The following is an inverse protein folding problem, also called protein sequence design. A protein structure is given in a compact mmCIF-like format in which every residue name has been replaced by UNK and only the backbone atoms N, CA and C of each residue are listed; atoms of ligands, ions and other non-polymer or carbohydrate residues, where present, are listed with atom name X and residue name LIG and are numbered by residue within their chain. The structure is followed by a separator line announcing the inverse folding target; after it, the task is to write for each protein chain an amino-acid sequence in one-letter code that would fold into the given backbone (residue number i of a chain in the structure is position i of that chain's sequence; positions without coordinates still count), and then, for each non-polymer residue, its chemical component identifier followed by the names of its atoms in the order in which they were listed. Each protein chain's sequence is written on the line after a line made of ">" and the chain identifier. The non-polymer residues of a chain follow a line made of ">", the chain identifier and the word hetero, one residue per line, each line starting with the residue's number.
data_IF_424806328280
#
_entry.id   IF_424806328280
#
_cell.length_a   1.000
_cell.length_b   1.000
_cell.length_c   1.000
_cell.angle_alpha   90.00
_cell.angle_beta   90.00
_cell.angle_gamma   90.00
#
_symmetry.space_group_name_H-M   'P 1'
#
loop_
_entity.id
_entity.type
_entity.pdbx_description
1 polymer ?
#
# COMPACT_ATOMS: atom_id res chain seq x y z
N UNK A 1 -22.70 20.19 11.04
CA UNK A 1 -22.68 19.03 9.86
C UNK A 1 -21.45 18.43 9.76
N UNK A 2 -20.00 19.30 9.96
CA UNK A 2 -18.72 18.55 9.85
C UNK A 2 -18.20 17.35 10.64
N UNK A 3 -19.03 17.77 11.61
CA UNK A 3 -18.83 17.04 13.04
C UNK A 3 -19.09 15.26 12.90
N UNK A 4 -20.46 15.13 11.92
CA UNK A 4 -21.21 14.33 11.42
C UNK A 4 -20.54 13.12 10.70
N UNK A 5 -20.12 13.37 9.65
CA UNK A 5 -19.46 12.83 8.72
C UNK A 5 -17.75 12.15 9.17
N UNK A 6 -17.48 13.11 10.29
CA UNK A 6 -16.10 12.78 10.91
C UNK A 6 -16.71 11.82 11.96
N UNK A 7 -17.63 11.65 12.25
CA UNK A 7 -18.03 10.30 13.34
C UNK A 7 -18.23 9.19 12.39
N UNK A 8 -18.94 9.01 11.12
CA UNK A 8 -19.07 8.27 10.51
C UNK A 8 -17.52 7.79 9.48
N UNK A 9 -16.73 8.51 9.82
CA UNK A 9 -15.36 7.62 8.89
C UNK A 9 -14.69 7.39 10.00
N UNK A 10 -15.01 7.67 11.70
CA UNK A 10 -14.65 6.93 12.95
C UNK A 10 -15.04 5.75 13.03
N UNK A 11 -16.39 5.33 12.65
CA UNK A 11 -16.98 4.08 13.03
C UNK A 11 -16.63 2.75 11.67
N UNK A 12 -15.48 2.71 11.36
CA UNK A 12 -15.16 1.52 10.76
C UNK A 12 -15.00 0.53 11.98
N UNK A 13 -15.70 -0.66 11.55
CA UNK A 13 -15.88 -1.96 12.19
C UNK A 13 -14.74 -2.43 12.54
N UNK A 14 -13.95 -3.11 13.52
CA UNK A 14 -13.19 -3.86 13.31
C UNK A 14 -13.32 -5.34 12.54
N UNK A 15 -12.42 -5.11 11.21
CA UNK A 15 -12.68 -5.99 10.30
C UNK A 15 -12.87 -7.61 10.57
N UNK A 16 -11.96 -8.06 11.56
CA UNK A 16 -11.41 -9.23 12.36
C UNK A 16 -12.85 -10.54 12.56
N UNK A 17 -14.08 -10.02 12.28
CA UNK A 17 -15.35 -10.67 12.02
C UNK A 17 -15.74 -11.34 10.90
N UNK A 18 -15.52 -10.68 9.79
CA UNK A 18 -15.85 -10.64 8.38
C UNK A 18 -15.43 -12.03 7.67
N UNK A 19 -13.96 -12.04 7.67
CA UNK A 19 -13.02 -12.79 7.44
C UNK A 19 -13.77 -14.85 7.67
N UNK A 20 -14.57 -14.96 8.65
CA UNK A 20 -15.04 -16.24 8.65
C UNK A 20 -16.33 -16.66 8.26
N UNK A 21 -16.77 -15.78 6.95
CA UNK A 21 -18.49 -16.12 6.49
C UNK A 21 -18.17 -16.14 4.93
N UNK A 22 -17.10 -16.22 4.65
CA UNK A 22 -16.50 -16.41 2.93
C UNK A 22 -15.81 -17.44 2.91
N UNK A 23 -15.57 -18.18 3.63
CA UNK A 23 -14.86 -19.81 3.18
C UNK A 23 -15.44 -21.22 3.13
N UNK A 24 -16.98 -20.64 3.71
CA UNK A 24 -17.91 -21.61 3.91
C UNK A 24 -18.54 -22.13 2.31
N UNK A 25 -18.50 -20.97 1.51
CA UNK A 25 -19.56 -20.81 0.37
C UNK A 25 -18.58 -21.37 -0.68
N UNK A 26 -17.48 -22.16 -0.38
CA UNK A 26 -16.64 -22.48 -2.02
C UNK A 26 -16.54 -24.11 -2.22
N UNK A 27 -16.57 -24.87 -1.19
CA UNK A 27 -16.73 -26.07 -0.74
C UNK A 27 -17.63 -27.11 -2.11
N UNK A 28 -18.16 -26.88 -2.79
CA UNK A 28 -19.25 -27.16 -3.84
C UNK A 28 -19.06 -26.85 -5.19
N UNK A 29 -18.32 -27.49 -6.27
CA UNK A 29 -18.06 -27.63 -7.38
C UNK A 29 -17.16 -28.67 -7.62
N UNK A 30 -17.40 -30.01 -8.09
CA UNK A 30 -16.41 -30.59 -7.92
C UNK A 30 -16.83 -31.39 -10.09
N UNK A 31 -15.60 -31.01 -10.67
CA UNK A 31 -14.85 -31.81 -12.49
C UNK A 31 -15.98 -32.60 -13.05
N UNK A 32 -15.85 -33.01 -14.40
CA UNK A 32 -14.88 -33.43 -14.99
C UNK A 32 -14.80 -32.85 -16.42
N UNK A 33 -13.74 -32.91 -17.26
CA UNK A 33 -12.69 -34.38 -17.59
C UNK A 33 -11.68 -33.66 -18.36
N UNK A 34 -10.42 -34.56 -18.13
CA UNK A 34 -9.14 -34.78 -19.18
C UNK A 34 -9.49 -35.54 -20.50
N UNK A 35 -8.70 -35.53 -21.41
CA UNK A 35 -7.08 -36.46 -21.32
C UNK A 35 -6.27 -35.90 -21.85
N UNK A 36 -4.93 -35.67 -21.15
CA UNK A 36 -3.85 -37.04 -21.21
C UNK A 36 -2.59 -36.99 -22.19
N UNK A 37 -1.58 -36.76 -21.99
CA UNK A 37 -0.49 -37.64 -22.76
C UNK A 37 0.92 -37.42 -22.02
N UNK A 38 1.27 -38.04 -20.49
CA UNK A 38 1.86 -39.16 -20.97
C UNK A 38 3.47 -39.41 -21.21
N UNK A 39 4.65 -39.17 -20.63
CA UNK A 39 5.98 -40.13 -20.79
C UNK A 39 6.71 -39.28 -19.77
N UNK A 40 7.32 -39.80 -18.84
CA UNK A 40 8.20 -41.50 -18.51
C UNK A 40 9.49 -40.31 -18.65
N UNK A 41 10.73 -41.02 -17.68
CA UNK A 41 10.41 -42.19 -16.30
C UNK A 41 11.47 -41.79 -15.17
N UNK A 42 11.23 -42.04 -13.81
CA UNK A 42 12.20 -42.09 -13.12
C UNK A 42 13.24 -42.95 -13.04
N UNK A 43 14.32 -42.51 -12.89
CA UNK A 43 15.57 -43.18 -12.32
C UNK A 43 16.03 -42.56 -10.97
N UNK A 44 16.30 -43.23 -9.53
CA UNK A 44 16.86 -42.67 -8.55
C UNK A 44 18.42 -43.13 -8.41
N UNK A 45 19.22 -42.04 -7.77
CA UNK A 45 20.40 -42.55 -6.83
C UNK A 45 21.16 -41.74 -6.33
N UNK A 46 21.22 -41.54 -5.49
CA UNK A 46 22.47 -41.11 -4.24
C UNK A 46 22.91 -42.05 -3.62
N UNK A 47 23.97 -42.64 -3.36
CA UNK A 47 24.92 -41.35 -3.12
C UNK A 47 26.52 -42.01 -3.29
N UNK A 48 27.52 -40.72 -3.70
CA UNK A 48 28.87 -41.41 -3.78
C UNK A 48 29.65 -40.87 -2.85
N UNK A 49 29.84 -41.25 -1.57
CA UNK A 49 31.28 -40.94 -0.24
C UNK A 49 32.35 -40.19 -1.38
N UNK A 50 32.76 -38.97 -1.31
CA UNK A 50 34.03 -38.24 -1.67
C UNK A 50 34.90 -39.05 -1.14
N UNK A 51 35.74 -39.86 -0.52
CA UNK A 51 37.12 -40.10 0.05
C UNK A 51 38.33 -38.59 0.20
N UNK A 52 38.35 -38.62 1.67
CA UNK A 52 39.23 -37.42 2.32
C UNK A 52 40.36 -38.02 1.35
N UNK A 53 41.38 -36.37 0.96
CA UNK A 53 42.89 -36.73 0.93
C UNK A 53 43.39 -36.72 2.35
N UNK A 54 44.42 -37.73 2.73
CA UNK A 54 45.32 -37.65 3.58
C UNK A 54 46.02 -36.73 4.15
N UNK A 55 46.16 -36.42 5.89
CA UNK A 55 46.47 -35.33 6.46
C UNK A 55 48.26 -35.31 6.24
N UNK A 56 48.26 -34.21 5.99
CA UNK A 56 49.88 -34.05 6.39
C UNK A 56 50.68 -33.56 7.86
N UNK A 57 51.34 -34.92 8.55
CA UNK A 57 51.82 -34.58 10.23
C UNK A 57 52.86 -33.67 9.65
N UNK A 58 53.28 -32.24 10.61
CA UNK A 58 54.25 -31.90 11.40
C UNK A 58 54.57 -31.55 12.38
N UNK A 59 55.69 -32.10 12.51
CA UNK A 59 56.58 -32.61 13.70
C UNK A 59 56.14 -31.05 14.93
N UNK A 60 56.09 -32.19 16.27
CA UNK A 60 55.84 -30.84 17.24
C UNK A 60 57.52 -30.65 17.59
N UNK A 61 57.96 -29.14 17.39
CA UNK A 61 58.79 -28.26 18.74
C UNK A 61 58.00 -27.71 19.72
N UNK A 62 58.27 -27.99 20.58
CA UNK A 62 58.07 -27.25 21.63
C UNK A 62 58.69 -25.97 22.00
N UNK A 63 58.41 -24.77 21.35
CA UNK A 63 58.76 -23.64 21.93
C UNK A 63 57.70 -22.69 22.18
N UNK A 64 57.46 -22.37 23.09
CA UNK A 64 56.30 -21.88 23.90
C UNK A 64 56.47 -19.84 23.68
N UNK A 65 56.35 -19.60 23.06
CA UNK A 65 56.25 -17.80 22.92
C UNK A 65 54.84 -17.83 22.91
N UNK A 66 54.44 -17.34 24.46
CA UNK A 66 52.77 -16.72 24.68
C UNK A 66 52.49 -15.89 23.95
N UNK A 67 51.85 -15.93 23.32
CA UNK A 67 50.98 -15.57 21.90
C UNK A 67 49.83 -14.61 23.11
N UNK A 68 50.41 -13.08 22.92
CA UNK A 68 49.38 -12.34 23.40
C UNK A 68 48.18 -12.19 22.73
N UNK A 69 46.99 -12.81 22.99
CA UNK A 69 45.62 -12.45 22.53
C UNK A 69 45.68 -11.19 22.55
N UNK A 70 45.65 -10.77 21.47
CA UNK A 70 45.17 -9.41 21.71
C UNK A 70 43.31 -9.17 21.26
N UNK A 71 42.93 -8.67 22.28
CA UNK A 71 41.78 -8.50 22.81
C UNK A 71 40.96 -7.56 21.55
N UNK A 72 40.31 -8.56 20.54
CA UNK A 72 39.86 -7.22 19.50
C UNK A 72 39.02 -5.91 20.20
N UNK A 73 39.27 -5.06 19.84
CA UNK A 73 38.61 -3.60 20.86
C UNK A 73 37.16 -4.05 19.91
N UNK A 74 36.02 -4.21 21.02
CA UNK A 74 34.86 -4.24 20.59
C UNK A 74 34.46 -2.57 19.76
N UNK A 75 34.30 -2.34 18.79
CA UNK A 75 33.89 -1.21 18.60
C UNK A 75 32.58 -0.67 19.00
N UNK A 76 32.05 0.01 19.49
CA UNK A 76 30.09 0.39 19.77
C UNK A 76 29.84 0.08 17.85
N UNK A 77 29.27 -0.99 17.50
CA UNK A 77 28.22 -1.10 16.60
C UNK A 77 27.16 0.39 16.42
N UNK A 78 27.62 1.31 15.79
CA UNK A 78 26.65 2.89 14.90
C UNK A 78 25.38 1.80 15.09
N UNK A 79 24.04 2.09 16.03
CA UNK A 79 22.97 1.30 15.66
C UNK A 79 22.87 1.60 14.39
N UNK A 80 22.36 1.12 13.63
CA UNK A 80 21.99 0.96 12.10
C UNK A 80 20.56 1.94 12.21
N UNK A 81 20.68 3.14 11.59
CA UNK A 81 19.59 3.81 11.12
C UNK A 81 18.35 2.84 10.64
N UNK A 82 17.45 2.54 11.32
CA UNK A 82 16.27 1.72 10.87
C UNK A 82 14.92 2.24 9.99
N UNK A 83 15.29 2.92 8.77
CA UNK A 83 14.30 3.56 8.46
C UNK A 83 12.90 2.86 8.75
N UNK A 84 11.89 3.70 9.15
CA UNK A 84 10.59 3.11 9.35
C UNK A 84 9.77 2.73 8.00
N UNK A 85 9.62 1.27 8.63
CA UNK A 85 9.11 0.51 7.42
C UNK A 85 6.97 0.89 7.04
N UNK A 86 6.72 0.74 5.76
CA UNK A 86 5.36 0.55 6.13
C UNK A 86 4.34 -0.98 6.45
N UNK A 87 3.69 -1.02 6.85
CA UNK A 87 3.21 -2.27 7.22
C UNK A 87 2.30 -2.90 6.42
N UNK A 88 1.89 -3.87 6.07
CA UNK A 88 0.88 -4.90 5.30
C UNK A 88 -0.54 -3.81 5.42
N UNK A 89 -0.74 -3.72 6.68
CA UNK A 89 -1.99 -2.83 7.01
C UNK A 89 -2.37 -1.57 6.47
N UNK A 90 -1.44 -0.91 6.74
CA UNK A 90 -1.17 0.64 5.97
C UNK A 90 -1.52 0.44 4.78
N UNK A 91 -0.60 -0.17 4.35
CA UNK A 91 -0.59 -0.72 2.39
C UNK A 91 -2.20 -0.28 2.21
N UNK A 92 -2.80 -1.21 2.78
CA UNK A 92 -4.13 -1.80 2.54
C UNK A 92 -5.02 -0.67 2.59
N UNK A 93 -4.82 0.38 3.56
CA UNK A 93 -5.56 1.58 3.55
C UNK A 93 -5.46 2.77 2.86
N UNK A 94 -3.76 2.24 2.09
CA UNK A 94 -3.68 3.59 1.85
C UNK A 94 -3.83 3.08 0.07
N UNK A 95 -3.46 2.40 0.28
CA UNK A 95 -4.65 2.27 -1.63
C UNK A 95 -6.25 1.70 -1.37
N UNK A 96 -6.90 1.78 -0.42
CA UNK A 96 -8.37 2.01 0.06
C UNK A 96 -8.97 3.62 -0.36
N UNK A 97 -8.25 4.18 0.23
CA UNK A 97 -8.00 5.83 0.22
C UNK A 97 -7.45 6.29 -0.87
N UNK A 98 -6.89 5.43 -1.57
CA UNK A 98 -6.58 5.98 -2.88
C UNK A 98 -7.49 5.80 -4.28
N UNK A 99 -8.46 5.03 -4.33
CA UNK A 99 -9.01 4.55 -4.72
C UNK A 99 -10.89 5.21 -4.78
N UNK A 100 -11.14 5.85 -3.30
CA UNK A 100 -11.96 6.49 -2.40
C UNK A 100 -11.54 7.82 -2.90
N UNK A 101 -10.49 8.33 -2.81
CA UNK A 101 -10.07 9.53 -3.55
C UNK A 101 -10.10 9.88 -4.95
N UNK A 102 -10.07 9.32 -5.47
CA UNK A 102 -10.36 9.08 -7.07
C UNK A 102 -11.33 9.02 -7.53
N UNK A 103 -12.11 8.22 -7.01
CA UNK A 103 -13.65 7.61 -7.21
C UNK A 103 -14.11 9.48 -6.90
N UNK A 104 -14.08 9.83 -5.79
CA UNK A 104 -14.81 11.37 -5.39
C UNK A 104 -14.32 12.27 -6.18
N UNK A 105 -13.16 12.40 -6.67
CA UNK A 105 -12.74 13.51 -7.59
C UNK A 105 -13.40 13.08 -8.75
N UNK A 106 -13.57 11.94 -9.37
CA UNK A 106 -14.73 11.91 -10.77
C UNK A 106 -15.70 11.62 -10.25
N UNK A 107 -16.31 12.12 -9.07
CA UNK A 107 -17.88 12.16 -9.03
C UNK A 107 -17.88 13.51 -8.80
N UNK A 108 -17.27 14.53 -8.10
CA UNK A 108 -16.96 15.89 -8.33
C UNK A 108 -17.06 16.24 -9.96
N UNK A 109 -15.92 15.88 -10.37
CA UNK A 109 -16.05 16.37 -11.93
C UNK A 109 -17.09 15.88 -12.67
N UNK A 110 -17.38 14.70 -12.64
CA UNK A 110 -18.91 14.08 -13.00
C UNK A 110 -19.95 15.51 -12.79
N UNK A 111 -20.19 15.85 -11.58
CA UNK A 111 -21.41 16.36 -11.33
C UNK A 111 -21.23 18.01 -11.54
N UNK A 112 -19.91 18.11 -11.20
CA UNK A 112 -19.70 19.83 -12.37
C UNK A 112 -19.94 19.95 -13.33
N UNK A 113 -19.64 18.71 -13.91
CA UNK A 113 -19.91 18.92 -15.67
C UNK A 113 -21.44 18.96 -16.19
N UNK A 114 -22.19 18.09 -14.75
CA UNK A 114 -23.63 18.29 -15.19
C UNK A 114 -24.35 19.28 -14.98
N UNK A 115 -23.78 19.88 -13.89
CA UNK A 115 -24.42 21.01 -13.23
C UNK A 115 -24.33 22.48 -14.08
N UNK A 116 -22.96 22.51 -15.14
CA UNK A 116 -22.48 23.36 -16.19
C UNK A 116 -23.30 23.09 -17.27
N UNK A 117 -23.60 21.96 -17.50
CA UNK A 117 -24.06 21.35 -18.84
C UNK A 117 -25.54 21.36 -18.81
N UNK A 118 -25.71 21.48 -17.88
CA UNK A 118 -27.49 22.15 -17.44
C UNK A 118 -27.85 23.34 -17.45
N UNK A 119 -26.76 24.14 -17.15
CA UNK A 119 -26.83 26.27 -17.13
C UNK A 119 -27.52 26.54 -15.53
N UNK A 120 -27.16 25.44 -14.43
CA UNK A 120 -27.03 25.94 -13.42
C UNK A 120 -25.95 26.17 -12.40
N UNK A 121 -25.03 26.71 -13.20
CA UNK A 121 -23.87 27.42 -13.00
C UNK A 121 -22.88 27.24 -13.64
N UNK A 122 -21.51 27.74 -12.94
CA UNK A 122 -19.90 27.70 -13.45
C UNK A 122 -18.84 27.60 -12.57
N UNK A 123 -17.90 27.16 -13.14
CA UNK A 123 -16.67 26.29 -12.10
C UNK A 123 -16.38 27.72 -11.56
N UNK A 124 -16.41 27.44 -10.41
CA UNK A 124 -15.78 28.08 -9.58
C UNK A 124 -14.31 28.66 -9.32
N UNK A 125 -13.77 27.53 -9.81
CA UNK A 125 -12.41 26.98 -9.60
C UNK A 125 -12.02 27.91 -10.55
N UNK A 126 -11.34 28.88 -11.00
CA UNK A 126 -10.56 29.72 -11.97
C UNK A 126 -9.53 28.63 -12.48
N UNK A 127 -8.72 27.71 -11.77
CA UNK A 127 -7.64 26.48 -12.51
C UNK A 127 -8.93 25.55 -13.29
N UNK A 128 -10.17 25.34 -13.00
CA UNK A 128 -10.77 23.95 -13.50
C UNK A 128 -11.67 25.08 -14.42
N UNK A 129 -12.04 25.97 -14.48
CA UNK A 129 -12.47 26.86 -15.51
C UNK A 129 -12.32 26.21 -16.64
N UNK A 130 -11.04 26.81 -17.61
CA UNK A 130 -11.39 26.36 -18.77
C UNK A 130 -11.36 24.76 -19.37
N UNK A 131 -11.11 23.84 -18.35
CA UNK A 131 -11.57 22.71 -18.68
C UNK A 131 -12.80 22.19 -18.45
N UNK A 132 -13.74 22.88 -17.81
CA UNK A 132 -15.36 22.54 -17.24
C UNK A 132 -16.37 22.09 -18.18
N UNK A 133 -15.71 22.37 -19.56
CA UNK A 133 -16.52 22.07 -20.63
C UNK A 133 -16.00 20.84 -21.34
N UNK A 134 -14.62 20.58 -20.87
CA UNK A 134 -13.85 19.39 -21.62
C UNK A 134 -13.97 18.36 -20.84
N UNK A 135 -13.95 17.09 -22.01
CA UNK A 135 -13.61 16.01 -21.02
C UNK A 135 -11.77 16.17 -20.06
N UNK A 136 -11.07 16.89 -20.70
CA UNK A 136 -10.21 17.15 -19.31
C UNK A 136 -10.18 17.68 -17.87
N UNK A 137 -11.43 18.19 -18.00
CA UNK A 137 -11.83 17.97 -16.46
C UNK A 137 -11.40 16.81 -15.24
N UNK A 138 -11.78 15.59 -16.09
CA UNK A 138 -11.50 14.30 -15.36
C UNK A 138 -10.14 14.10 -15.12
N UNK A 139 -9.31 14.50 -16.12
CA UNK A 139 -7.67 14.36 -16.04
C UNK A 139 -7.18 15.33 -14.66
N UNK A 140 -7.94 16.37 -15.26
CA UNK A 140 -6.99 17.96 -14.02
C UNK A 140 -7.42 17.50 -12.86
N UNK A 141 -8.96 17.03 -12.14
CA UNK A 141 -9.50 17.01 -10.64
C UNK A 141 -8.45 15.96 -10.18
N UNK A 142 -8.02 14.63 -10.99
CA UNK A 142 -6.83 13.54 -10.45
C UNK A 142 -6.12 14.33 -9.74
N UNK A 143 -5.21 15.15 -10.48
CA UNK A 143 -4.23 15.59 -9.87
C UNK A 143 -4.02 16.30 -8.44
N UNK A 144 -5.24 16.57 -7.98
CA UNK A 144 -4.93 16.86 -6.33
C UNK A 144 -5.29 15.19 -5.32
N UNK A 145 -5.97 14.40 -5.61
CA UNK A 145 -5.73 13.00 -5.30
C UNK A 145 -4.31 12.76 -5.78
N UNK A 146 -4.06 12.03 -6.72
CA UNK A 146 -2.72 12.06 -6.72
C UNK A 146 -1.44 12.66 -5.70
N UNK A 147 -1.43 14.29 -5.52
CA UNK A 147 -0.73 14.68 -4.67
C UNK A 147 -1.12 14.19 -3.32
N UNK A 148 -2.23 14.19 -2.80
CA UNK A 148 -2.53 13.63 -1.49
C UNK A 148 -2.36 12.54 -1.44
N UNK A 149 -2.40 11.33 -1.85
CA UNK A 149 -1.75 10.00 -2.39
C UNK A 149 -0.63 10.02 -1.90
N UNK A 150 0.48 10.51 -2.70
CA UNK A 150 2.09 11.52 -2.64
C UNK A 150 2.78 11.53 -1.60
N UNK A 151 1.24 12.48 -0.61
CA UNK A 151 1.69 12.96 0.37
C UNK A 151 1.14 12.16 1.64
N UNK A 152 0.55 11.26 1.52
CA UNK A 152 0.27 10.74 2.87
C UNK A 152 1.41 9.27 2.49
N UNK A 153 1.39 8.86 1.34
CA UNK A 153 2.80 7.92 1.22
C UNK A 153 3.80 8.27 1.96
N UNK A 154 4.34 9.37 1.61
CA UNK A 154 5.54 10.11 2.15
C UNK A 154 5.34 10.46 3.99
N UNK A 155 4.23 10.39 4.00
CA UNK A 155 4.05 10.67 5.86
C UNK A 155 3.95 9.24 6.57
N UNK A 156 3.67 8.28 5.61
CA UNK A 156 3.77 7.41 6.10
C UNK A 156 4.54 6.33 6.46
N UNK A 157 6.19 7.01 6.08
CA UNK A 157 7.46 6.41 5.93
C UNK A 157 8.29 7.58 6.35
N UNK A 158 8.14 8.61 7.49
CA UNK A 158 8.59 9.75 7.78
C UNK A 158 9.20 9.14 9.23
N UNK A 159 10.05 9.81 9.20
CA UNK A 159 11.10 9.80 10.42
C UNK A 159 10.35 10.06 11.78
N UNK A 160 9.51 11.41 11.44
CA UNK A 160 8.73 12.03 12.98
C UNK A 160 7.60 11.09 13.24
N UNK A 161 7.14 10.27 14.38
CA UNK A 161 6.74 9.77 14.87
C UNK A 161 5.04 10.66 14.94
N UNK A 162 4.54 11.96 14.72
CA UNK A 162 3.56 12.53 14.99
C UNK A 162 3.24 12.45 13.37
N UNK A 163 4.09 12.22 12.83
CA UNK A 163 3.48 12.76 11.18
C UNK A 163 3.29 11.58 10.87
N UNK A 164 3.77 10.63 10.82
CA UNK A 164 3.73 8.84 10.63
C UNK A 164 1.94 9.04 11.21
N UNK A 165 1.72 9.49 12.30
CA UNK A 165 0.04 8.82 12.53
C UNK A 165 -1.17 9.79 12.12
N UNK A 166 -0.45 10.84 11.20
CA UNK A 166 -1.42 11.59 10.60
C UNK A 166 -1.65 10.94 9.33
N UNK A 167 -0.62 9.84 8.57
CA UNK A 167 -0.42 10.00 7.57
C UNK A 167 -1.52 10.01 6.51
N UNK A 168 -2.81 9.61 7.01
CA UNK A 168 -3.78 9.21 6.29
C UNK A 168 -4.71 10.71 5.94
N UNK A 169 -4.62 11.48 6.82
CA UNK A 169 -5.15 13.03 6.97
C UNK A 169 -5.43 13.61 5.30
N UNK A 170 -4.29 13.68 4.97
CA UNK A 170 -4.24 14.54 3.05
C UNK A 170 -5.21 13.75 2.17
N UNK A 171 -5.75 12.29 2.59
CA UNK A 171 -6.38 11.99 1.53
C UNK A 171 -7.80 11.37 2.22
N UNK A 172 -8.24 11.64 3.43
CA UNK A 172 -9.73 11.73 4.11
C UNK A 172 -10.06 13.22 3.81
N UNK A 173 -9.33 14.14 3.99
CA UNK A 173 -9.45 15.48 3.72
C UNK A 173 -10.37 15.94 2.56
N UNK A 174 -9.22 15.12 1.47
CA UNK A 174 -9.18 15.83 -0.01
C UNK A 174 -10.86 14.88 0.01
N UNK A 175 -10.62 13.60 -0.08
CA UNK A 175 -11.78 13.33 -0.68
C UNK A 175 -13.51 13.77 -0.58
N UNK A 176 -13.03 13.84 1.32
CA UNK A 176 -14.82 14.73 1.82
C UNK A 176 -14.86 15.58 1.45
N UNK A 177 -14.06 16.08 0.87
CA UNK A 177 -14.18 17.73 0.48
C UNK A 177 -14.87 17.47 -1.34
N UNK A 178 -14.59 16.56 -1.81
CA UNK A 178 -14.66 15.79 -3.12
C UNK A 178 -16.06 15.45 -3.03
N UNK A 179 -17.04 14.39 -2.08
CA UNK A 179 -17.69 13.90 -2.20
C UNK A 179 -18.62 14.98 -1.61
N UNK A 180 -18.64 16.09 -0.80
CA UNK A 180 -19.66 17.40 -0.59
C UNK A 180 -19.30 18.39 -1.43
N UNK A 181 -18.52 18.64 -2.28
CA UNK A 181 -18.44 19.33 -3.27
C UNK A 181 -19.51 18.53 -4.58
N UNK A 182 -19.49 17.51 -4.74
CA UNK A 182 -20.26 16.56 -5.32
C UNK A 182 -22.28 16.34 -5.21
N UNK A 183 -21.50 16.52 -3.85
CA UNK A 183 -23.21 16.26 -3.21
C UNK A 183 -24.13 17.09 -3.12
N UNK A 184 -23.52 18.74 -2.95
CA UNK A 184 -23.68 20.06 -3.47
C UNK A 184 -24.22 19.92 -5.06
N UNK A 185 -23.07 19.87 -5.50
CA UNK A 185 -23.25 19.91 -7.43
C UNK A 185 -24.34 19.28 -7.99
N UNK A 186 -25.02 18.12 -7.29
CA UNK A 186 -26.10 17.39 -7.42
C UNK A 186 -27.49 18.10 -6.95
N UNK A 187 -27.19 18.44 -6.05
CA UNK A 187 -28.39 19.28 -5.68
C UNK A 187 -28.85 20.68 -5.99
N UNK A 188 -27.95 21.11 -6.65
CA UNK A 188 -28.66 22.16 -7.69
C UNK A 188 -29.12 22.11 -8.98
N UNK A 189 -28.91 21.13 -9.37
CA UNK A 189 -29.42 19.84 -10.58
C UNK A 189 -31.21 19.38 -10.48
N UNK A 190 -31.62 19.55 -8.89
CA UNK A 190 -32.72 18.71 -8.67
C UNK A 190 -33.82 20.10 -8.54
#
# INVERSE_FOLDING_TARGET
>A
MVFATLLLICSMPQLDDAAKTVADSNAAAVLPAHPAVSSGGAVKDTPAAASLPSAPEPKVKPDVEPATLRAASFQPVKPAVTRPRETPRQRKVWYALTIAGSGGAAFDAWSTRRAISGGYGQEANPFLRPFANSNAIYAVTQVSPAFMDFLGKRMMVSQNPWIRKLWWVPQVAGTGMSFASAAHNVSIVH
#
